data_IF_509099027426
#
_entry.id   IF_509099027426
#
_cell.length_a   1.000
_cell.length_b   1.000
_cell.length_c   1.000
_cell.angle_alpha   90.00
_cell.angle_beta   90.00
_cell.angle_gamma   90.00
#
_symmetry.space_group_name_H-M   'P 1'
#
loop_
_entity.id
_entity.type
_entity.pdbx_description
1 polymer ?
#
# COMPACT_ATOMS: atom_id res chain seq x y z
N UNK A 1 -6.74 -1.84 -29.82
CA UNK A 1 -6.20 -2.60 -28.85
C UNK A 1 -5.66 -2.42 -27.64
N UNK A 2 -6.62 -1.61 -27.07
CA UNK A 2 -6.24 -0.64 -25.34
C UNK A 2 -5.30 -1.51 -24.84
N UNK A 3 -4.22 -1.33 -24.88
CA UNK A 3 -3.21 -1.67 -24.06
C UNK A 3 -2.93 -0.81 -23.11
N UNK A 4 -3.49 -0.12 -22.54
CA UNK A 4 -3.18 1.22 -21.27
C UNK A 4 -4.02 0.62 -20.15
N UNK A 5 -3.10 0.42 -18.94
CA UNK A 5 -3.90 -0.36 -18.29
C UNK A 5 -4.29 1.15 -17.60
N UNK A 6 -5.42 1.76 -17.33
CA UNK A 6 -6.41 3.13 -16.85
C UNK A 6 -5.51 3.76 -16.17
N UNK A 7 -5.03 5.06 -15.75
CA UNK A 7 -4.54 5.79 -14.65
C UNK A 7 -5.33 5.00 -13.30
N UNK A 8 -5.19 5.06 -12.05
CA UNK A 8 -5.80 5.27 -11.12
C UNK A 8 -6.22 6.19 -10.85
N UNK A 9 -6.99 6.65 -10.09
CA UNK A 9 -7.69 8.12 -9.60
C UNK A 9 -6.51 8.75 -8.59
N UNK A 10 -6.31 9.83 -8.32
CA UNK A 10 -5.48 10.54 -7.38
C UNK A 10 -5.01 10.13 -6.27
N UNK A 11 -6.14 9.60 -5.45
CA UNK A 11 -5.96 9.44 -4.19
C UNK A 11 -4.94 7.66 -4.28
N UNK A 12 -5.49 6.88 -5.15
CA UNK A 12 -5.23 5.42 -5.44
C UNK A 12 -3.53 5.73 -6.00
N UNK A 13 -3.58 6.22 -6.82
CA UNK A 13 -2.05 6.52 -7.43
C UNK A 13 -0.83 7.01 -6.19
N UNK A 14 -1.17 8.10 -5.38
CA UNK A 14 -0.31 8.42 -4.17
C UNK A 14 0.02 7.05 -3.38
N UNK A 15 -1.47 6.27 -3.10
CA UNK A 15 -1.07 5.10 -2.39
C UNK A 15 0.04 3.76 -3.00
N UNK A 16 -0.71 3.96 -4.08
CA UNK A 16 0.48 3.09 -5.37
C UNK A 16 2.11 3.72 -5.44
N UNK A 17 1.96 4.95 -5.44
CA UNK A 17 3.66 5.79 -5.53
C UNK A 17 4.16 5.34 -3.84
N UNK A 18 3.53 5.51 -2.83
CA UNK A 18 4.03 5.27 -1.32
C UNK A 18 4.25 3.61 -1.41
N UNK A 19 3.17 2.53 -1.41
CA UNK A 19 3.81 1.05 -1.77
C UNK A 19 4.59 1.06 -2.42
N UNK A 20 4.97 1.53 -3.43
CA UNK A 20 5.86 1.14 -4.42
C UNK A 20 7.40 1.68 -4.14
N UNK A 21 7.35 2.75 -3.47
CA UNK A 21 8.69 3.13 -3.25
C UNK A 21 9.11 2.41 -1.83
N UNK A 22 8.54 1.94 -1.04
CA UNK A 22 8.56 1.14 0.15
C UNK A 22 9.10 0.16 -0.20
N UNK A 23 8.92 -1.00 -1.11
CA UNK A 23 8.77 -1.91 -1.56
C UNK A 23 10.29 -1.63 -2.64
N UNK A 24 10.52 -0.78 -3.00
CA UNK A 24 11.71 -0.74 -3.99
C UNK A 24 12.61 -0.55 -3.02
N UNK A 25 12.83 0.51 -2.26
CA UNK A 25 13.88 0.69 -1.27
C UNK A 25 14.48 -0.40 -0.38
N UNK A 26 13.52 -1.65 0.08
CA UNK A 26 13.49 -2.70 0.54
C UNK A 26 14.72 -3.69 -0.68
N UNK A 27 14.20 -3.70 -1.96
CA UNK A 27 14.79 -4.77 -2.80
C UNK A 27 16.25 -3.55 -3.58
N UNK A 28 16.43 -2.72 -3.66
CA UNK A 28 17.50 -1.82 -3.94
C UNK A 28 19.16 -1.53 -3.52
N UNK A 29 18.77 -2.25 -2.19
CA UNK A 29 20.72 -2.36 -1.82
C UNK A 29 21.09 -3.39 -2.45
N UNK A 30 20.59 -4.59 -2.47
CA UNK A 30 21.02 -6.03 -3.67
C UNK A 30 21.55 -5.86 -4.36
N UNK A 31 20.97 -5.55 -5.25
CA UNK A 31 21.41 -4.80 -7.01
C UNK A 31 22.47 -3.77 -6.74
N UNK A 32 22.10 -3.21 -6.27
CA UNK A 32 23.26 -1.81 -6.37
C UNK A 32 24.78 -2.63 -5.65
N UNK A 33 24.71 -3.69 -4.57
CA UNK A 33 25.83 -4.54 -4.36
C UNK A 33 26.61 -5.20 -4.83
N UNK A 34 25.30 -6.03 -5.47
CA UNK A 34 25.53 -6.95 -6.39
C UNK A 34 26.82 -6.44 -7.85
N UNK A 35 25.74 -5.31 -8.22
CA UNK A 35 26.90 -4.78 -9.26
C UNK A 35 27.86 -4.20 -8.86
N UNK A 36 28.38 -3.49 -7.26
CA UNK A 36 29.80 -3.64 -6.83
C UNK A 36 30.31 -4.29 -7.12
N UNK A 37 29.68 -5.69 -6.35
CA UNK A 37 30.90 -6.65 -6.59
C UNK A 37 31.41 -7.28 -7.86
N UNK A 38 30.46 -6.98 -8.61
CA UNK A 38 30.78 -7.52 -10.11
C UNK A 38 31.59 -6.44 -10.79
N UNK A 39 31.58 -4.71 -10.43
CA UNK A 39 32.70 -4.44 -10.65
C UNK A 39 34.41 -5.10 -10.46
N UNK A 40 34.21 -5.34 -9.58
CA UNK A 40 35.85 -6.26 -8.99
C UNK A 40 36.25 -7.47 -9.92
N UNK A 41 35.07 -8.52 -10.37
CA UNK A 41 35.45 -9.41 -11.02
C UNK A 41 35.97 -9.09 -12.47
N UNK A 42 35.76 -7.70 -13.52
CA UNK A 42 36.99 -7.00 -14.25
C UNK A 42 38.16 -6.47 -14.04
N UNK A 43 38.56 -7.14 -12.89
CA UNK A 43 39.80 -6.76 -12.35
C UNK A 43 40.64 -7.37 -13.12
N UNK A 44 40.24 -8.65 -13.50
CA UNK A 44 41.27 -9.89 -14.11
C UNK A 44 40.93 -9.12 -15.46
N UNK A 45 40.29 -8.94 -16.33
CA UNK A 45 40.03 -8.18 -17.62
C UNK A 45 41.53 -7.49 -17.94
N UNK A 46 41.40 -6.25 -16.75
CA UNK A 46 41.87 -5.39 -16.57
C UNK A 46 43.37 -5.96 -16.74
N UNK A 47 43.87 -6.40 -16.24
CA UNK A 47 45.24 -7.24 -16.19
C UNK A 47 45.28 -8.20 -17.52
N UNK A 48 44.52 -8.59 -18.26
CA UNK A 48 44.75 -8.95 -19.29
C UNK A 48 45.07 -8.31 -20.59
N UNK A 49 44.32 -7.07 -20.59
CA UNK A 49 44.56 -6.21 -21.36
C UNK A 49 46.00 -5.41 -21.33
N UNK A 50 46.16 -4.94 -19.96
CA UNK A 50 47.23 -4.26 -19.80
C UNK A 50 47.76 -4.42 -18.65
N UNK A 51 49.07 -5.33 -18.58
CA UNK A 51 49.62 -5.56 -17.12
C UNK A 51 50.34 -4.75 -16.42
N UNK A 52 50.86 -3.17 -17.73
CA UNK A 52 51.53 -2.17 -17.00
C UNK A 52 50.52 -0.94 -16.34
N UNK A 53 49.37 -0.55 -16.70
CA UNK A 53 48.35 -0.05 -15.95
C UNK A 53 47.64 -0.72 -14.96
N UNK A 54 47.33 -1.57 -14.76
CA UNK A 54 46.95 -2.86 -14.05
C UNK A 54 47.08 -1.94 -12.14
N UNK A 55 47.48 -1.48 -11.82
CA UNK A 55 47.62 -0.95 -10.90
C UNK A 55 47.42 0.91 -10.60
N UNK A 56 47.12 1.52 -12.14
CA UNK A 56 46.84 2.51 -11.97
C UNK A 56 44.88 2.77 -12.12
N UNK A 57 44.29 1.07 -12.65
CA UNK A 57 43.04 1.61 -12.85
C UNK A 57 42.38 0.50 -11.49
N UNK A 58 43.12 -0.17 -10.71
CA UNK A 58 42.32 -0.63 -9.83
C UNK A 58 41.98 -0.03 -8.48
N UNK A 59 42.56 1.22 -8.24
CA UNK A 59 42.03 1.89 -7.18
C UNK A 59 40.97 2.65 -7.56
N UNK A 60 40.61 2.75 -9.10
CA UNK A 60 39.13 3.04 -9.83
C UNK A 60 38.65 2.07 -9.22
N UNK A 61 38.48 0.91 -9.48
CA UNK A 61 37.21 0.20 -8.93
C UNK A 61 37.31 -0.06 -8.16
N UNK A 62 37.88 0.02 -6.79
CA UNK A 62 37.76 -0.07 -5.51
C UNK A 62 36.99 1.03 -5.34
N UNK A 63 37.12 2.60 -5.26
CA UNK A 63 36.53 3.38 -5.06
C UNK A 63 34.77 3.80 -5.39
N UNK A 64 34.96 3.09 -6.63
CA UNK A 64 33.68 3.35 -7.00
C UNK A 64 32.53 1.75 -6.53
N UNK A 65 33.04 0.94 -6.45
CA UNK A 65 33.05 -0.22 -5.83
C UNK A 65 32.28 0.50 -4.29
N UNK A 66 33.68 0.71 -3.58
CA UNK A 66 32.74 1.40 -2.40
C UNK A 66 31.87 2.51 -2.38
N UNK A 67 31.87 2.78 -3.30
CA UNK A 67 30.68 4.42 -3.13
C UNK A 67 29.47 4.07 -3.47
N UNK A 68 29.41 2.26 -4.24
CA UNK A 68 28.24 1.95 -4.30
C UNK A 68 27.54 1.08 -3.76
N UNK A 69 28.23 0.43 -2.61
CA UNK A 69 28.22 0.11 -1.31
C UNK A 69 27.21 0.78 -0.34
N UNK A 70 28.22 2.10 -0.12
CA UNK A 70 28.06 3.46 0.88
C UNK A 70 26.43 3.29 0.24
N UNK A 71 26.26 4.03 -0.98
CA UNK A 71 24.91 3.86 -1.52
C UNK A 71 24.06 2.97 -1.23
N UNK A 72 24.23 1.65 -0.95
CA UNK A 72 23.40 0.73 -0.87
C UNK A 72 23.28 0.40 0.62
N UNK A 73 23.70 0.44 1.40
CA UNK A 73 24.08 0.75 2.86
C UNK A 73 23.22 2.40 3.18
N UNK A 74 23.10 3.01 2.71
CA UNK A 74 22.42 4.55 3.19
C UNK A 74 20.92 3.87 2.76
N UNK A 75 20.88 3.72 1.49
CA UNK A 75 19.32 3.19 1.35
C UNK A 75 18.69 1.72 2.26
N UNK A 76 19.84 1.01 2.75
CA UNK A 76 18.92 0.19 3.89
C UNK A 76 18.97 0.29 5.23
N UNK A 77 19.70 1.65 5.52
CA UNK A 77 19.79 2.15 6.88
C UNK A 77 19.33 3.55 7.56
N UNK A 78 19.01 4.15 6.28
CA UNK A 78 18.68 5.55 6.71
C UNK A 78 17.53 6.14 6.04
N UNK A 79 16.06 5.08 6.07
CA UNK A 79 15.00 5.46 5.61
C UNK A 79 14.54 7.39 5.10
N UNK A 80 15.60 7.95 5.54
CA UNK A 80 15.15 9.85 5.17
C UNK A 80 15.93 9.64 3.97
N UNK A 81 16.70 8.91 3.82
CA UNK A 81 17.73 9.76 2.30
C UNK A 81 16.71 9.22 0.95
N UNK A 82 17.18 10.27 -0.01
CA UNK A 82 16.35 10.72 -1.15
C UNK A 82 16.60 9.25 -2.08
N UNK A 83 15.89 8.59 -2.27
CA UNK A 83 16.02 7.17 -3.41
C UNK A 83 16.58 7.65 -4.70
N UNK A 84 16.34 8.95 -5.00
CA UNK A 84 16.64 9.25 -6.75
C UNK A 84 17.99 9.80 -7.03
N UNK A 85 18.56 10.65 -5.66
CA UNK A 85 19.86 10.79 -5.98
C UNK A 85 20.98 9.81 -5.80
N UNK A 86 20.43 9.10 -4.48
CA UNK A 86 21.65 7.66 -4.05
C UNK A 86 21.49 6.77 -5.71
N UNK A 87 20.43 6.22 -6.43
CA UNK A 87 20.21 5.91 -7.45
C UNK A 87 21.49 6.67 -8.73
N UNK A 88 21.59 7.60 -8.89
CA UNK A 88 22.24 8.31 -9.93
C UNK A 88 23.57 8.03 -9.49
N UNK A 89 23.76 8.42 -8.28
CA UNK A 89 25.73 8.19 -7.72
C UNK A 89 25.61 6.91 -8.03
N UNK A 90 25.40 6.30 -7.65
CA UNK A 90 25.24 4.60 -7.82
C UNK A 90 25.25 4.18 -9.32
N UNK A 91 24.56 4.75 -10.19
CA UNK A 91 24.58 4.50 -11.37
C UNK A 91 25.65 4.96 -12.11
N UNK A 92 25.97 6.57 -11.49
CA UNK A 92 27.10 7.04 -12.22
C UNK A 92 28.60 6.90 -11.83
N UNK A 93 28.73 6.02 -10.49
CA UNK A 93 29.76 5.49 -10.10
C UNK A 93 30.55 4.32 -11.25
N UNK A 94 29.17 3.57 -11.41
CA UNK A 94 29.41 2.26 -11.98
C UNK A 94 29.87 2.26 -13.23
N UNK A 95 29.15 3.18 -14.05
CA UNK A 95 29.27 3.51 -15.46
C UNK A 95 30.97 4.37 -16.17
N UNK A 96 30.70 5.41 -14.58
CA UNK A 96 32.10 6.08 -14.54
C UNK A 96 33.28 5.36 -14.70
N UNK A 97 33.41 4.41 -13.34
CA UNK A 97 34.34 3.53 -13.43
C UNK A 97 35.08 2.67 -14.86
N UNK A 98 33.69 2.25 -15.58
CA UNK A 98 33.86 1.38 -16.95
C UNK A 98 34.52 2.36 -18.05
N UNK A 99 33.92 3.78 -17.90
CA UNK A 99 34.05 4.86 -18.96
C UNK A 99 35.97 5.19 -18.51
N UNK A 100 36.38 5.05 -17.15
CA UNK A 100 37.78 5.52 -16.83
C UNK A 100 38.55 4.79 -17.02
N UNK A 101 38.33 3.01 -17.11
CA UNK A 101 39.28 2.43 -17.15
C UNK A 101 39.33 2.26 -19.03
N UNK A 102 38.64 2.40 -19.08
CA UNK A 102 38.66 2.19 -20.90
C UNK A 102 39.33 3.48 -21.20
N UNK A 103 39.24 4.68 -20.70
CA UNK A 103 40.25 5.47 -21.40
C UNK A 103 41.39 5.26 -20.89
N UNK A 104 42.11 4.95 -19.37
CA UNK A 104 43.11 4.88 -19.15
C UNK A 104 43.84 3.74 -19.61
N UNK A 105 43.28 2.37 -20.65
CA UNK A 105 43.86 1.42 -20.91
C UNK A 105 43.98 1.44 -22.45
N UNK A 106 45.10 0.61 -23.24
CA UNK A 106 45.14 0.81 -24.68
C UNK A 106 43.87 -0.05 -25.12
N UNK A 107 43.33 0.63 -26.56
CA UNK A 107 42.31 0.15 -27.18
C UNK A 107 40.82 -0.26 -25.90
N UNK A 108 41.00 0.66 -24.88
CA UNK A 108 39.99 0.28 -24.35
C UNK A 108 38.45 0.91 -24.45
N UNK A 109 38.66 1.76 -25.84
CA UNK A 109 36.75 1.52 -26.34
C UNK A 109 36.90 1.00 -27.65
N UNK A 110 37.89 0.06 -27.67
CA UNK A 110 37.48 -1.23 -28.88
C UNK A 110 36.74 -2.52 -27.95
N UNK A 111 37.09 -2.86 -27.14
CA UNK A 111 37.27 -4.14 -25.94
C UNK A 111 36.18 -3.73 -24.99
N UNK A 112 36.27 -2.60 -24.33
CA UNK A 112 35.33 -2.11 -23.09
C UNK A 112 33.78 -1.87 -23.60
N UNK A 113 33.29 -1.53 -24.68
CA UNK A 113 32.20 -0.55 -24.18
C UNK A 113 30.98 -1.71 -23.81
N UNK A 114 31.10 -2.52 -24.22
CA UNK A 114 30.14 -3.46 -23.51
C UNK A 114 29.17 -3.49 -22.21
N UNK A 115 30.52 -3.00 -21.27
CA UNK A 115 30.42 -2.52 -19.92
C UNK A 115 29.67 -1.45 -19.86
N UNK A 116 29.43 -0.69 -20.78
CA UNK A 116 29.01 1.29 -20.74
C UNK A 116 27.32 0.83 -20.62
N UNK A 117 26.94 -0.57 -21.53
CA UNK A 117 25.24 -0.47 -21.24
C UNK A 117 25.12 -1.51 -19.69
N UNK A 118 25.82 -1.96 -18.65
CA UNK A 118 25.68 -2.40 -17.55
C UNK A 118 24.70 -1.59 -16.59
N UNK A 119 25.58 -0.46 -16.60
CA UNK A 119 24.75 -0.20 -15.21
C UNK A 119 23.81 1.21 -15.77
N UNK A 120 23.81 1.56 -16.86
CA UNK A 120 23.04 2.27 -17.21
C UNK A 120 21.45 1.27 -17.18
N UNK A 121 21.77 0.03 -17.84
CA UNK A 121 20.10 -0.64 -17.55
C UNK A 121 19.87 -1.46 -16.19
N UNK A 122 20.64 -1.09 -15.40
CA UNK A 122 20.60 -1.14 -13.83
C UNK A 122 19.75 0.12 -13.44
N UNK A 123 20.03 1.15 -13.83
CA UNK A 123 19.34 2.41 -13.19
C UNK A 123 17.74 2.15 -13.76
N UNK A 124 17.32 1.10 -14.42
CA UNK A 124 15.52 0.87 -14.15
C UNK A 124 15.32 0.48 -13.33
N UNK A 125 15.93 -0.47 -12.10
CA UNK A 125 15.37 -1.06 -11.12
C UNK A 125 15.58 -0.43 -10.11
N UNK A 126 16.16 1.34 -10.54
CA UNK A 126 16.24 2.30 -8.78
C UNK A 126 15.27 3.45 -9.78
N UNK A 127 14.24 3.38 -9.82
CA UNK A 127 13.33 4.47 -10.53
C UNK A 127 11.65 3.65 -10.18
N UNK A 128 10.87 4.49 -9.73
CA UNK A 128 9.76 4.35 -9.47
C UNK A 128 8.86 4.87 -10.27
N UNK A 129 9.04 5.14 -11.51
CA UNK A 129 8.61 5.41 -13.08
C UNK A 129 9.80 5.43 -13.84
N UNK A 130 8.99 4.93 -14.78
CA UNK A 130 9.86 4.77 -16.50
C UNK A 130 10.98 6.09 -16.81
N UNK A 131 9.87 6.92 -16.74
CA UNK A 131 9.66 8.37 -17.29
C UNK A 131 11.27 8.77 -16.49
N UNK A 132 11.47 8.59 -15.28
CA UNK A 132 12.80 9.04 -14.76
C UNK A 132 14.42 8.14 -15.12
N UNK A 133 14.28 7.30 -16.01
CA UNK A 133 15.66 6.56 -16.71
C UNK A 133 16.05 7.83 -17.36
N UNK A 134 15.92 8.46 -18.16
CA UNK A 134 17.05 9.59 -18.67
C UNK A 134 17.51 10.17 -17.56
N UNK A 135 16.78 10.90 -16.76
CA UNK A 135 17.36 11.95 -15.66
C UNK A 135 18.49 11.01 -14.62
N UNK A 136 18.07 9.93 -14.42
CA UNK A 136 19.03 9.19 -13.69
C UNK A 136 20.48 8.78 -14.15
N UNK A 137 20.32 8.78 -15.74
CA UNK A 137 21.47 8.44 -16.76
C UNK A 137 22.03 9.74 -17.06
N UNK A 138 21.42 11.06 -16.82
CA UNK A 138 22.27 12.17 -17.25
C UNK A 138 23.58 12.36 -16.76
N UNK A 139 24.22 11.99 -15.53
CA UNK A 139 25.23 12.42 -15.19
C UNK A 139 26.36 11.15 -15.68
N UNK A 140 25.86 10.06 -15.64
CA UNK A 140 26.83 8.98 -16.48
C UNK A 140 26.90 9.54 -18.11
N UNK A 141 25.44 10.13 -18.67
CA UNK A 141 25.74 10.47 -20.38
C UNK A 141 26.89 11.87 -20.87
N UNK A 142 26.51 12.10 -19.35
CA UNK A 142 27.54 13.74 -19.46
C UNK A 142 29.29 13.34 -19.10
N UNK A 143 29.35 11.96 -18.04
CA UNK A 143 30.79 12.14 -17.67
C UNK A 143 31.49 11.47 -19.17
N UNK A 144 30.57 10.59 -20.00
CA UNK A 144 30.90 9.34 -20.58
C UNK A 144 31.23 10.47 -22.01
N UNK A 145 30.12 11.48 -22.38
CA UNK A 145 30.54 12.25 -23.29
C UNK A 145 32.01 13.31 -23.18
N UNK A 146 32.01 13.61 -22.02
CA UNK A 146 33.50 14.38 -21.68
C UNK A 146 34.76 13.45 -21.60
N UNK A 147 34.40 12.07 -21.44
CA UNK A 147 35.77 11.45 -21.73
C UNK A 147 35.92 11.01 -23.46
N UNK A 148 34.82 10.68 -24.15
CA UNK A 148 34.67 10.20 -25.31
C UNK A 148 35.57 11.99 -26.38
N UNK A 149 35.27 13.08 -25.24
CA UNK A 149 35.76 14.69 -26.47
C UNK A 149 37.29 14.51 -25.85
N UNK A 150 37.74 14.09 -24.99
CA UNK A 150 39.28 13.59 -24.24
C UNK A 150 39.97 13.13 -24.46
N UNK A 151 39.74 12.07 -25.44
CA UNK A 151 39.93 10.70 -26.13
C UNK A 151 40.36 11.32 -27.74
N UNK A 152 39.29 12.11 -27.85
CA UNK A 152 39.13 12.60 -29.53
C UNK A 152 38.75 11.36 -30.29
N UNK A 153 38.21 10.68 -29.71
CA UNK A 153 37.83 9.40 -29.96
C UNK A 153 36.82 9.74 -31.50
N UNK A 154 37.15 8.72 -32.40
CA UNK A 154 36.83 9.16 -34.28
C UNK A 154 36.12 7.76 -34.56
N UNK A 155 35.25 7.33 -35.73
CA UNK A 155 35.37 6.26 -36.64
C UNK A 155 34.36 5.07 -35.53
N UNK A 156 34.86 3.81 -36.09
CA UNK A 156 34.16 2.83 -35.01
C UNK A 156 34.04 2.87 -33.69
N UNK A 157 35.45 3.01 -32.92
CA UNK A 157 35.14 3.04 -31.61
C UNK A 157 34.22 4.24 -31.03
N UNK A 158 34.16 5.41 -31.46
CA UNK A 158 33.20 6.19 -31.25
C UNK A 158 31.84 5.87 -31.04
N UNK A 159 31.05 4.98 -32.81
CA UNK A 159 30.33 4.48 -33.10
C UNK A 159 29.57 3.25 -32.05
N UNK A 160 30.76 2.41 -31.44
CA UNK A 160 30.66 1.54 -30.75
C UNK A 160 30.45 1.89 -29.28
N UNK A 161 30.95 2.99 -28.96
CA UNK A 161 30.65 3.38 -27.37
C UNK A 161 29.35 4.06 -27.36
N UNK A 162 29.23 4.84 -28.21
CA UNK A 162 27.48 5.46 -28.03
C UNK A 162 26.59 4.07 -28.30
N UNK A 163 26.53 3.14 -29.07
CA UNK A 163 25.61 2.32 -29.66
C UNK A 163 25.69 1.55 -27.85
N UNK A 164 26.52 0.80 -27.36
CA UNK A 164 26.53 0.68 -26.41
C UNK A 164 25.70 1.42 -25.23
N UNK A 165 25.92 2.69 -25.12
CA UNK A 165 25.81 3.26 -23.76
C UNK A 165 24.20 3.30 -24.09
N UNK A 166 23.66 4.09 -25.52
CA UNK A 166 22.13 4.22 -26.07
C UNK A 166 21.82 2.53 -25.68
N UNK A 167 21.98 1.51 -26.14
CA UNK A 167 21.60 0.48 -26.03
C UNK A 167 21.36 0.18 -24.21
N UNK A 168 21.89 0.98 -23.60
CA UNK A 168 21.94 0.40 -22.39
C UNK A 168 20.93 1.25 -21.98
N UNK A 169 20.56 2.70 -21.82
CA UNK A 169 19.41 3.26 -21.67
C UNK A 169 18.34 2.86 -22.44
N UNK A 170 18.40 2.23 -23.47
CA UNK A 170 17.01 2.15 -23.62
C UNK A 170 16.56 0.40 -23.40
N UNK A 171 17.26 0.09 -23.01
CA UNK A 171 17.11 -1.51 -22.47
C UNK A 171 16.45 -1.20 -21.15
N UNK A 172 17.20 -0.21 -20.27
CA UNK A 172 16.76 0.46 -19.23
C UNK A 172 15.43 0.72 -19.30
N UNK A 173 15.14 1.78 -19.94
CA UNK A 173 13.58 2.39 -20.09
C UNK A 173 12.35 1.34 -20.23
N UNK A 174 12.80 0.44 -21.31
CA UNK A 174 11.72 -1.11 -21.60
C UNK A 174 11.69 -1.40 -20.86
N UNK A 175 12.59 -2.08 -19.72
CA UNK A 175 12.79 -2.65 -18.50
C UNK A 175 12.37 -1.87 -16.94
N UNK A 176 12.23 -0.38 -17.18
CA UNK A 176 11.72 -0.29 -16.21
C UNK A 176 10.06 0.23 -15.68
N UNK A 177 9.25 0.34 -17.38
CA UNK A 177 8.24 -0.10 -18.02
C UNK A 177 7.90 -1.11 -17.55
N UNK A 178 8.47 -2.39 -17.88
CA UNK A 178 7.91 -3.08 -17.85
C UNK A 178 7.80 -3.94 -16.24
N UNK A 179 8.44 -3.20 -15.41
CA UNK A 179 8.65 -3.31 -13.99
C UNK A 179 7.42 -2.73 -13.39
N UNK A 180 7.08 -1.28 -13.75
CA UNK A 180 6.60 -0.81 -13.78
C UNK A 180 4.66 -1.05 -14.05
N UNK A 181 4.38 -1.61 -14.56
CA UNK A 181 3.73 -2.46 -15.25
C UNK A 181 2.85 -3.98 -14.31
N UNK A 182 4.61 -4.17 -13.73
CA UNK A 182 3.90 -5.61 -12.98
C UNK A 182 3.49 -5.09 -11.59
N UNK A 183 4.49 -4.05 -11.35
CA UNK A 183 4.08 -3.79 -9.67
C UNK A 183 2.71 -3.11 -9.95
N UNK A 184 2.01 -2.30 -10.92
CA UNK A 184 0.51 -1.80 -11.09
C UNK A 184 -0.53 -3.38 -11.04
N UNK A 185 -0.01 -3.81 -12.04
CA UNK A 185 -0.71 -5.06 -11.72
C UNK A 185 -1.00 -5.89 -10.21
N UNK A 186 0.34 -5.99 -9.83
CA UNK A 186 0.38 -6.73 -8.21
C UNK A 186 -0.74 -5.62 -7.36
N UNK A 187 -0.42 -4.38 -7.10
CA UNK A 187 -1.16 -3.92 -6.62
C UNK A 187 -2.71 -3.92 -6.62
N UNK A 188 -3.09 -3.26 -8.06
CA UNK A 188 -4.41 -4.06 -8.36
C UNK A 188 -4.88 -5.21 -7.85
N UNK A 189 -4.18 -6.21 -7.88
CA UNK A 189 -4.67 -7.47 -7.38
C UNK A 189 -4.95 -7.60 -5.77
N UNK A 190 -3.95 -7.20 -5.25
CA UNK A 190 -3.99 -6.63 -3.52
C UNK A 190 -5.06 -5.79 -3.24
N UNK A 191 -5.43 -4.94 -4.04
CA UNK A 191 -6.79 -3.88 -4.31
C UNK A 191 -7.57 -5.03 -3.97
N UNK A 192 -7.85 -6.18 -4.86
CA UNK A 192 -8.81 -6.88 -5.56
C UNK A 192 -9.43 -8.05 -4.42
N UNK A 193 -8.31 -8.37 -3.75
CA UNK A 193 -8.02 -9.27 -2.47
C UNK A 193 -8.21 -8.60 -0.99
N UNK A 194 -7.76 -7.50 -0.91
CA UNK A 194 -8.45 -6.49 0.14
C UNK A 194 -10.03 -6.16 0.13
N UNK A 195 -10.65 -5.89 -1.26
CA UNK A 195 -11.94 -6.00 -1.85
C UNK A 195 -12.77 -6.87 -1.62
N UNK A 196 -12.32 -8.16 -1.15
CA UNK A 196 -12.58 -9.22 -1.27
C UNK A 196 -12.77 -10.02 -0.03
N UNK A 197 -12.19 -9.47 0.91
CA UNK A 197 -12.28 -9.83 2.49
C UNK A 197 -13.87 -9.67 2.93
N UNK A 198 -14.52 -10.42 3.08
CA UNK A 198 -15.84 -10.43 4.00
C UNK A 198 -15.79 -10.27 4.80
N UNK A 199 -14.63 -10.00 5.81
CA UNK A 199 -14.72 -9.44 7.42
C UNK A 199 -13.77 -8.20 7.67
N UNK A 200 -14.43 -7.73 8.56
CA UNK A 200 -13.33 -6.80 9.15
C UNK A 200 -12.53 -7.20 9.93
N UNK A 201 -11.22 -6.62 9.24
CA UNK A 201 -9.61 -7.14 9.72
C UNK A 201 -8.71 -6.95 11.00
N UNK A 202 -9.42 -5.85 11.67
CA UNK A 202 -9.69 -5.53 13.25
C UNK A 202 -10.26 -6.47 13.98
N UNK A 203 -11.46 -6.69 13.89
CA UNK A 203 -12.58 -7.02 14.64
C UNK A 203 -13.07 -8.73 14.59
N UNK A 204 -12.69 -8.95 13.49
CA UNK A 204 -13.26 -10.28 12.42
C UNK A 204 -14.73 -10.60 12.31
N UNK A 205 -15.62 -9.85 12.71
CA UNK A 205 -16.94 -9.93 12.42
C UNK A 205 -16.91 -9.44 11.11
N UNK A 206 -18.47 -9.63 10.68
CA UNK A 206 -18.57 -9.14 8.80
C UNK A 206 -18.23 -8.14 8.19
N UNK A 207 -17.43 -7.52 7.54
CA UNK A 207 -17.62 -6.06 7.18
C UNK A 207 -18.49 -5.56 6.50
N UNK A 208 -18.61 -3.71 5.68
CA UNK A 208 -20.25 -3.73 5.32
C UNK A 208 -20.25 -4.24 3.91
N UNK A 209 -19.14 -4.90 3.14
CA UNK A 209 -19.77 -5.85 1.62
C UNK A 209 -20.65 -6.68 2.35
N UNK A 210 -19.72 -7.62 3.10
CA UNK A 210 -20.70 -8.71 3.62
C UNK A 210 -22.05 -8.78 4.27
N UNK A 211 -22.26 -7.45 4.99
CA UNK A 211 -23.67 -7.21 5.69
C UNK A 211 -24.64 -6.56 4.05
N UNK A 212 -23.73 -5.64 3.20
CA UNK A 212 -24.78 -5.84 1.93
C UNK A 212 -24.82 -6.30 1.04
N UNK A 213 -23.85 -7.50 0.53
CA UNK A 213 -24.01 -8.95 0.07
C UNK A 213 -25.22 -9.84 0.70
N UNK A 214 -25.02 -10.45 2.00
CA UNK A 214 -25.82 -11.06 3.05
C UNK A 214 -27.31 -10.83 3.40
N UNK A 215 -27.24 -8.80 4.01
CA UNK A 215 -28.39 -8.65 4.09
C UNK A 215 -29.48 -8.17 2.99
N UNK A 216 -28.88 -7.57 1.65
CA UNK A 216 -30.50 -7.96 0.77
C UNK A 216 -30.63 -9.37 0.22
N UNK A 217 -30.15 -10.20 0.70
CA UNK A 217 -30.61 -11.72 0.59
C UNK A 217 -31.82 -11.89 1.86
N UNK A 218 -31.52 -11.38 3.23
CA UNK A 218 -32.56 -11.24 4.13
C UNK A 218 -33.65 -10.18 3.96
N UNK A 219 -33.23 -9.30 3.58
CA UNK A 219 -34.50 -8.30 3.04
C UNK A 219 -35.46 -9.03 1.97
N UNK A 220 -34.80 -9.78 1.24
CA UNK A 220 -35.89 -10.66 -0.02
C UNK A 220 -36.43 -11.50 0.87
N UNK A 221 -35.72 -12.52 1.62
CA UNK A 221 -36.12 -13.76 2.23
C UNK A 221 -37.82 -12.95 3.14
N UNK A 222 -37.70 -11.73 3.72
CA UNK A 222 -38.37 -11.12 4.92
C UNK A 222 -39.88 -10.84 4.10
N UNK A 223 -39.36 -10.07 2.40
CA UNK A 223 -40.48 -10.02 1.49
C UNK A 223 -40.69 -10.76 1.44
N UNK A 224 -40.82 -11.89 0.57
CA UNK A 224 -40.98 -13.29 0.04
C UNK A 224 -42.03 -13.75 1.32
N UNK A 225 -41.52 -13.75 2.25
CA UNK A 225 -42.36 -15.19 3.28
C UNK A 225 -42.98 -14.39 4.46
N UNK A 226 -43.05 -12.77 4.46
CA UNK A 226 -43.62 -11.93 5.24
C UNK A 226 -43.41 -12.89 6.90
N UNK A 227 -41.87 -12.45 7.02
CA UNK A 227 -41.29 -12.64 8.05
C UNK A 227 -40.71 -11.21 8.82
N UNK A 228 -40.63 -11.05 10.37
CA UNK A 228 -40.11 -9.91 10.68
C UNK A 228 -38.68 -10.34 10.72
N UNK A 229 -38.08 -8.63 10.76
CA UNK A 229 -36.64 -8.44 9.80
C UNK A 229 -36.60 -6.77 10.95
N UNK A 230 -35.43 -6.94 11.58
CA UNK A 230 -34.62 -5.78 12.38
C UNK A 230 -33.48 -5.51 12.19
N UNK A 231 -33.34 -4.13 11.91
CA UNK A 231 -31.60 -3.69 12.08
C UNK A 231 -31.81 -2.62 13.35
N UNK A 232 -30.22 -3.08 13.64
CA UNK A 232 -29.88 -2.81 15.12
C UNK A 232 -28.83 -1.60 14.38
N UNK A 233 -29.16 -0.31 14.35
CA UNK A 233 -27.14 0.36 14.18
C UNK A 233 -26.69 1.33 15.45
N UNK A 234 -25.48 0.91 15.88
CA UNK A 234 -25.04 1.02 17.30
C UNK A 234 -23.54 2.01 16.92
N UNK A 235 -23.53 2.99 17.45
CA UNK A 235 -22.18 3.58 17.38
C UNK A 235 -22.31 3.87 18.84
N UNK A 236 -20.46 3.42 18.86
CA UNK A 236 -19.73 3.81 19.97
C UNK A 236 -19.58 5.57 20.53
N UNK A 237 -20.28 6.13 21.34
CA UNK A 237 -20.01 7.59 21.60
C UNK A 237 -18.72 7.80 22.39
N UNK A 238 -18.76 8.85 21.87
CA UNK A 238 -17.20 9.75 22.45
C UNK A 238 -16.01 8.98 22.14
N UNK A 239 -16.01 7.87 20.86
CA UNK A 239 -14.93 6.97 20.75
C UNK A 239 -13.62 7.92 20.29
N UNK A 240 -13.69 9.09 19.37
CA UNK A 240 -12.75 9.67 19.37
C UNK A 240 -12.10 10.06 20.49
N UNK A 241 -12.77 10.35 22.03
CA UNK A 241 -12.14 11.10 23.25
C UNK A 241 -11.51 9.88 23.86
N UNK A 242 -11.60 8.08 23.33
CA UNK A 242 -11.12 7.23 23.70
C UNK A 242 -9.36 7.20 23.00
N UNK A 243 -9.72 7.24 21.92
CA UNK A 243 -8.40 7.73 20.68
C UNK A 243 -7.62 8.97 21.42
N UNK A 244 -8.09 9.90 21.43
CA UNK A 244 -7.29 10.94 22.32
C UNK A 244 -6.71 11.13 23.44
N UNK A 245 -7.35 10.46 24.24
CA UNK A 245 -6.97 10.25 25.38
C UNK A 245 -5.80 9.26 26.10
N UNK A 246 -6.14 7.77 25.09
CA UNK A 246 -5.44 6.53 25.51
C UNK A 246 -4.68 5.79 24.12
N UNK A 247 -4.54 6.73 23.22
CA UNK A 247 -3.95 6.14 21.99
C UNK A 247 -5.28 5.06 20.78
N UNK A 248 -4.45 5.39 19.91
CA UNK A 248 -5.00 4.59 18.68
C UNK A 248 -5.07 2.53 18.64
N UNK A 249 -3.89 2.32 19.28
CA UNK A 249 -3.86 1.10 19.96
C UNK A 249 -5.30 0.55 21.07
N UNK A 250 -5.73 1.54 21.70
CA UNK A 250 -6.57 1.37 22.85
C UNK A 250 -7.81 1.48 21.85
N UNK A 251 -8.18 2.23 21.57
CA UNK A 251 -9.29 2.16 20.75
C UNK A 251 -9.73 1.30 19.66
N UNK A 252 -8.36 0.61 19.00
CA UNK A 252 -8.11 -0.64 18.40
C UNK A 252 -8.91 -1.91 19.32
N UNK A 253 -8.10 -2.39 20.37
CA UNK A 253 -8.58 -2.84 21.92
C UNK A 253 -10.45 -3.06 22.27
N UNK A 254 -10.24 -1.29 21.89
CA UNK A 254 -12.07 -1.25 22.52
C UNK A 254 -13.14 -2.15 21.44
N UNK A 255 -12.80 -1.57 20.18
CA UNK A 255 -13.30 -1.97 19.39
C UNK A 255 -13.52 -3.66 18.41
N UNK A 256 -12.38 -4.27 19.52
CA UNK A 256 -12.69 -5.41 19.23
C UNK A 256 -13.18 -6.19 20.95
N UNK A 257 -13.32 -5.60 21.48
CA UNK A 257 -13.99 -5.96 22.94
C UNK A 257 -15.48 -5.81 22.79
N UNK A 258 -16.10 -5.01 22.15
CA UNK A 258 -17.05 -4.24 21.87
C UNK A 258 -17.86 -5.40 20.61
N UNK A 259 -16.97 -5.66 19.97
CA UNK A 259 -17.55 -6.38 19.33
C UNK A 259 -17.83 -8.14 19.36
N UNK A 260 -16.66 -8.96 20.12
CA UNK A 260 -16.72 -9.71 20.96
C UNK A 260 -18.12 -9.63 22.48
N UNK A 261 -17.93 -8.58 23.14
CA UNK A 261 -19.19 -8.63 23.94
C UNK A 261 -20.48 -8.88 23.39
N UNK A 262 -20.76 -7.69 21.62
CA UNK A 262 -22.51 -7.65 21.82
C UNK A 262 -22.62 -9.32 20.51
N UNK A 263 -21.38 -9.59 19.73
CA UNK A 263 -21.42 -10.72 18.83
C UNK A 263 -21.75 -12.19 19.76
N UNK A 264 -21.13 -12.27 21.17
CA UNK A 264 -21.75 -13.38 22.35
C UNK A 264 -23.09 -13.26 22.51
N UNK A 265 -23.38 -12.12 22.58
CA UNK A 265 -25.08 -11.90 22.93
C UNK A 265 -26.33 -11.97 21.33
N UNK A 266 -25.84 -11.93 20.15
CA UNK A 266 -26.52 -12.27 19.22
C UNK A 266 -26.28 -13.75 19.22
N UNK A 267 -27.68 -13.99 17.95
CA UNK A 267 -27.41 -15.56 17.50
C UNK A 267 -26.69 -15.65 16.27
N UNK A 268 -26.46 -17.35 16.34
CA UNK A 268 -26.05 -17.52 14.96
C UNK A 268 -26.84 -16.98 13.44
N UNK A 269 -27.37 -16.76 13.58
CA UNK A 269 -28.27 -16.53 12.31
C UNK A 269 -28.27 -15.56 12.05
N UNK A 270 -28.07 -14.45 13.21
CA UNK A 270 -27.72 -12.62 12.84
C UNK A 270 -26.52 -12.61 12.11
N UNK A 271 -26.61 -11.68 11.40
CA UNK A 271 -25.82 -11.12 10.65
C UNK A 271 -25.00 -9.45 11.04
N UNK A 272 -24.20 -9.86 12.19
CA UNK A 272 -23.23 -8.84 12.61
C UNK A 272 -21.58 -8.42 11.73
N UNK A 273 -22.05 -7.09 11.48
CA UNK A 273 -21.31 -6.40 10.68
C UNK A 273 -21.00 -5.06 11.49
N UNK A 274 -19.16 -4.77 11.11
CA UNK A 274 -18.60 -3.44 11.19
C UNK A 274 -18.86 -2.19 9.81
N UNK A 275 -19.54 -1.15 9.95
CA UNK A 275 -19.63 -0.42 9.01
C UNK A 275 -18.23 0.49 8.52
N UNK A 276 -17.71 0.69 9.25
CA UNK A 276 -16.24 1.40 9.53
C UNK A 276 -16.10 2.18 10.61
N UNK A 277 -15.51 2.68 11.15
CA UNK A 277 -14.92 3.55 12.18
C UNK A 277 -15.27 2.86 13.43
N UNK A 278 -15.85 3.59 14.57
CA UNK A 278 -16.46 3.43 15.73
C UNK A 278 -18.12 2.33 15.17
N UNK A 279 -18.64 2.27 14.14
CA UNK A 279 -20.11 1.79 13.54
C UNK A 279 -20.25 0.51 13.54
N UNK A 280 -21.18 -0.14 14.29
CA UNK A 280 -21.86 -1.42 13.88
C UNK A 280 -22.73 -1.90 13.32
N UNK A 281 -23.19 -3.01 12.81
CA UNK A 281 -24.82 -3.14 12.56
C UNK A 281 -24.89 -4.25 12.78
N UNK A 282 -26.26 -5.10 14.03
CA UNK A 282 -26.88 -6.09 13.73
C UNK A 282 -28.11 -6.37 12.58
N UNK A 283 -28.33 -7.25 12.41
CA UNK A 283 -29.22 -7.18 11.32
C UNK A 283 -30.14 -8.81 11.85
N UNK A 284 -31.34 -8.90 11.92
CA UNK A 284 -31.91 -9.70 13.17
C UNK A 284 -33.28 -10.73 12.08
N UNK A 285 -32.83 -11.33 11.57
CA UNK A 285 -34.30 -12.23 10.78
C UNK A 285 -34.93 -12.75 12.14
N UNK A 286 -36.04 -12.98 11.50
CA UNK A 286 -37.50 -13.28 12.48
C UNK A 286 -37.51 -12.83 13.13
N UNK A 287 -36.92 -11.77 13.67
CA UNK A 287 -37.42 -10.70 14.80
C UNK A 287 -38.00 -9.50 14.33
N UNK A 288 -38.74 -9.63 15.13
CA UNK A 288 -40.16 -7.99 15.17
C UNK A 288 -39.37 -6.78 16.06
N UNK A 289 -40.10 -5.73 16.38
CA UNK A 289 -39.07 -4.75 16.58
C UNK A 289 -39.30 -4.61 17.90
N UNK A 290 -39.88 -4.92 18.76
CA UNK A 290 -40.34 -5.11 20.13
C UNK A 290 -38.96 -5.99 20.41
N UNK A 291 -39.01 -7.33 20.30
CA UNK A 291 -38.08 -8.44 20.45
C UNK A 291 -36.44 -7.68 20.24
N UNK A 292 -36.30 -7.14 19.24
CA UNK A 292 -35.19 -5.95 18.51
C UNK A 292 -34.83 -4.46 19.55
N UNK A 293 -35.70 -4.06 19.76
CA UNK A 293 -35.84 -3.12 21.03
C UNK A 293 -35.24 -3.56 22.65
N UNK A 294 -35.38 -4.83 22.62
CA UNK A 294 -35.17 -5.56 24.18
C UNK A 294 -34.01 -5.55 23.98
N UNK A 295 -33.84 -6.04 22.89
CA UNK A 295 -32.15 -6.87 22.86
C UNK A 295 -30.84 -5.43 22.43
N UNK A 296 -32.07 -4.44 22.05
CA UNK A 296 -30.75 -3.30 22.05
C UNK A 296 -30.44 -2.63 23.12
N UNK A 297 -31.58 -2.24 23.79
CA UNK A 297 -31.10 -2.26 25.34
C UNK A 297 -30.36 -3.12 26.08
N UNK A 298 -30.81 -4.48 26.03
CA UNK A 298 -30.09 -5.36 26.61
C UNK A 298 -28.42 -4.97 26.13
N UNK A 299 -28.20 -5.12 25.07
CA UNK A 299 -26.71 -4.52 24.52
C UNK A 299 -26.08 -3.14 25.03
N UNK A 300 -27.10 -2.26 25.23
CA UNK A 300 -26.84 -1.04 25.97
C UNK A 300 -25.99 -1.08 26.69
N UNK A 301 -27.02 -1.56 27.99
CA UNK A 301 -26.81 -1.69 29.30
C UNK A 301 -25.52 -3.03 29.47
N UNK A 302 -25.18 -3.74 28.89
CA UNK A 302 -24.25 -4.65 28.67
C UNK A 302 -22.70 -3.89 28.61
N UNK A 303 -22.90 -2.81 27.27
CA UNK A 303 -21.68 -1.86 27.20
C UNK A 303 -21.44 -1.29 27.96
N UNK A 304 -22.21 -0.40 28.92
CA UNK A 304 -22.40 0.29 29.72
C UNK A 304 -22.10 0.09 31.03
N UNK A 305 -21.93 -1.30 31.77
CA UNK A 305 -21.59 -1.72 32.83
C UNK A 305 -20.47 -2.89 32.89
N UNK A 306 -20.11 -2.85 31.96
CA UNK A 306 -18.89 -3.79 31.55
C UNK A 306 -17.86 -2.55 31.24
N UNK A 307 -17.00 -2.21 32.22
CA UNK A 307 -15.77 -1.22 31.85
C UNK A 307 -14.99 -2.29 31.22
N UNK A 308 -14.15 -1.76 30.38
CA UNK A 308 -13.32 -2.61 30.02
C UNK A 308 -12.32 -2.26 30.23
N UNK A 309 -11.07 -3.00 30.29
CA UNK A 309 -9.46 -3.02 30.74
C UNK A 309 -8.41 -3.43 29.97
N UNK A 310 -7.90 -2.28 29.49
CA UNK A 310 -6.52 -2.44 29.05
C UNK A 310 -5.52 -1.87 29.36
N UNK A 311 -4.17 -2.49 29.24
CA UNK A 311 -2.65 -1.66 30.06
C UNK A 311 -3.17 -1.17 31.61
N UNK A 312 -4.16 -1.40 32.36
CA UNK A 312 -4.01 -1.42 33.59
C UNK A 312 -4.88 -0.18 33.73
N UNK A 313 -5.87 0.28 32.68
CA UNK A 313 -6.88 1.74 33.02
C UNK A 313 -8.09 0.78 32.43
N UNK A 314 -9.28 1.79 33.34
CA UNK A 314 -10.69 1.13 33.08
C UNK A 314 -11.24 1.81 31.83
N UNK A 315 -12.05 1.40 31.11
CA UNK A 315 -12.45 2.22 29.92
C UNK A 315 -13.79 2.30 30.04
N UNK A 316 -14.20 3.09 30.34
CA UNK A 316 -15.76 3.05 30.55
C UNK A 316 -16.36 3.13 28.15
N UNK A 317 -17.47 2.48 27.77
CA UNK A 317 -17.96 2.61 26.61
C UNK A 317 -19.40 2.38 26.77
N UNK A 318 -20.56 3.49 26.25
CA UNK A 318 -21.50 3.31 26.02
C UNK A 318 -21.85 3.80 24.57
N UNK A 319 -22.96 3.44 23.75
CA UNK A 319 -23.08 3.21 23.08
C UNK A 319 -24.62 4.13 22.74
N UNK A 320 -25.05 4.08 21.54
CA UNK A 320 -26.55 4.97 21.18
C UNK A 320 -26.44 3.89 19.97
N UNK A 321 -27.86 3.63 19.73
CA UNK A 321 -28.68 2.15 19.34
C UNK A 321 -29.85 2.97 18.60
N UNK A 322 -29.75 3.17 17.14
CA UNK A 322 -31.20 3.52 16.14
C UNK A 322 -31.18 1.97 15.92
N UNK A 323 -32.87 1.75 15.62
CA UNK A 323 -33.31 0.33 15.80
C UNK A 323 -34.79 0.47 14.73
N UNK A 324 -34.45 -0.13 13.49
CA UNK A 324 -35.62 -0.27 12.08
C UNK A 324 -35.99 -1.47 11.73
N UNK A 325 -37.35 -1.52 11.73
CA UNK A 325 -38.00 -3.24 11.10
C UNK A 325 -38.09 -2.80 9.85
N UNK A 326 -38.10 -3.45 9.17
CA UNK A 326 -38.42 -4.15 7.88
C UNK A 326 -40.05 -4.22 7.87
N UNK A 327 -40.01 -3.00 6.77
CA UNK A 327 -42.08 -3.40 6.36
C UNK A 327 -41.75 -2.38 4.73
N UNK A 328 -43.19 -2.99 4.07
CA UNK A 328 -43.35 -2.90 2.69
C UNK A 328 -42.86 -1.37 1.97
N UNK A 329 -42.82 -0.36 2.88
CA UNK A 329 -41.96 0.66 2.16
C UNK A 329 -41.06 1.36 2.58
N UNK A 330 -39.69 0.18 3.77
CA UNK A 330 -38.35 -0.06 3.68
C UNK A 330 -38.15 -1.62 2.84
N UNK A 331 -38.51 -1.28 1.49
CA UNK A 331 -38.29 -2.48 0.66
C UNK A 331 -36.97 -3.05 0.36
N UNK A 332 -35.92 -2.41 1.23
CA UNK A 332 -34.18 -2.47 0.64
C UNK A 332 -33.45 -2.50 1.56
N UNK A 333 -32.33 -2.85 1.81
CA UNK A 333 -31.53 -3.14 2.76
C UNK A 333 -30.79 -1.21 3.24
N UNK A 334 -30.83 -0.83 2.43
CA UNK A 334 -30.14 0.72 1.96
C UNK A 334 -31.47 1.04 2.56
N UNK A 335 -32.59 1.17 2.45
CA UNK A 335 -33.65 1.56 3.08
C UNK A 335 -33.94 1.76 4.43
N UNK A 336 -34.20 0.57 5.30
CA UNK A 336 -33.87 -0.26 6.74
C UNK A 336 -32.49 1.01 7.09
N UNK A 337 -31.60 0.76 6.47
CA UNK A 337 -30.29 1.41 7.43
C UNK A 337 -30.37 2.88 7.38
N UNK A 338 -30.98 3.46 6.50
CA UNK A 338 -30.99 4.78 6.13
C UNK A 338 -32.26 5.12 7.49
N UNK A 339 -33.05 4.27 7.97
CA UNK A 339 -34.25 4.38 8.93
C UNK A 339 -33.49 4.16 10.53
N UNK A 340 -32.49 3.92 10.36
CA UNK A 340 -32.01 3.21 11.83
C UNK A 340 -30.82 4.10 11.92
N UNK A 341 -30.22 4.94 10.12
CA UNK A 341 -29.83 5.95 10.98
C UNK A 341 -30.24 7.56 11.28
N UNK A 342 -31.13 7.45 10.75
CA UNK A 342 -32.29 8.59 11.35
C UNK A 342 -32.67 8.34 12.87
N UNK A 343 -33.00 7.23 13.14
CA UNK A 343 -33.27 6.65 15.13
C UNK A 343 -31.79 6.85 15.95
N UNK A 344 -30.86 6.23 15.04
CA UNK A 344 -29.49 6.72 15.94
C UNK A 344 -28.98 8.31 15.72
N UNK A 345 -29.32 8.99 14.84
CA UNK A 345 -28.87 10.58 15.24
C UNK A 345 -30.12 10.97 15.85
N UNK A 346 -31.45 10.90 16.28
CA UNK A 346 -31.92 10.77 17.11
C UNK A 346 -31.73 10.84 18.47
N UNK A 347 -30.26 9.09 18.58
CA UNK A 347 -30.61 8.74 20.06
C UNK A 347 -28.97 9.58 20.38
N UNK A 348 -28.53 9.86 19.57
CA UNK A 348 -27.11 11.08 19.74
C UNK A 348 -27.37 12.23 20.41
N UNK A 349 -28.51 13.05 19.75
CA UNK A 349 -28.90 14.18 19.71
C UNK A 349 -29.98 14.58 20.99
N UNK A 350 -30.45 13.24 21.56
CA UNK A 350 -30.92 13.30 22.51
C UNK A 350 -30.55 12.73 24.18
N UNK A 351 -28.92 12.77 24.06
CA UNK A 351 -28.19 13.09 24.81
C UNK A 351 -27.20 11.73 24.95
N UNK A 352 -27.13 10.69 23.69
CA UNK A 352 -26.35 9.53 23.95
C UNK A 352 -26.49 8.20 24.96
N UNK A 353 -26.27 7.26 24.81
CA UNK A 353 -25.77 6.37 25.75
C UNK A 353 -27.87 5.71 25.85
N UNK A 354 -28.50 5.55 24.59
CA UNK A 354 -29.73 5.18 24.48
C UNK A 354 -30.30 4.34 23.51
N UNK A 355 -31.23 3.61 23.67
CA UNK A 355 -32.18 2.99 21.63
C UNK A 355 -33.50 3.84 21.57
N UNK A 356 -33.10 4.26 20.49
CA UNK A 356 -34.53 4.96 19.62
C UNK A 356 -34.83 4.06 18.25
N UNK A 357 -36.20 3.77 18.39
CA UNK A 357 -36.33 3.33 17.20
C UNK A 357 -37.45 4.27 16.21
N UNK A 358 -37.55 3.66 15.19
CA UNK A 358 -37.90 4.71 14.39
C UNK A 358 -39.39 4.12 14.51
N UNK A 359 -40.40 5.22 15.18
CA UNK A 359 -41.64 5.22 15.06
C UNK A 359 -42.26 5.42 14.12
N UNK A 360 -42.99 4.61 13.10
CA UNK A 360 -44.41 5.21 12.34
C UNK A 360 -45.21 4.95 12.68
N UNK A 361 -46.64 5.89 12.17
CA UNK A 361 -48.10 5.84 12.97
C UNK A 361 -48.51 4.47 12.25
N UNK A 362 -49.19 3.38 12.72
CA UNK A 362 -49.78 2.60 12.40
C UNK A 362 -50.74 3.03 10.91
N UNK A 363 -50.70 2.13 10.04
CA UNK A 363 -51.65 2.11 8.88
C UNK A 363 -52.65 2.07 9.23
N UNK A 364 -53.70 2.70 10.56
CA UNK A 364 -55.37 2.37 10.56
C UNK A 364 -56.34 1.42 9.39
#
# INVERSE_FOLDING_TARGET
MALGLPSFDEATERRFDEWREARLRDALAWPIGAGALSLLTFVIWDLVLDPSRFWLVVPIRLAASALMLWCAWCISHRPAMPLLPMAMVAVTAGTGCVGLTQYLLPDGFVYGPAGLAIFPTVSAICVTRAQLVPLVNLPSALLVGLLLWADGLTGFPLFNTLSFFATGIFAAYVLAHALERTARYGFRLELQLEGEARLDPLTGIANRRRLEEQGEQEVARARRFKRPLTMLLLDLDHFKSINDRYGHATGDHVLQAVARLVGNNLRQTDLFARLGGEEFVALLPETDLETAQSLAEQLRHLLSFTPLRHEGAEIEVTASIGVAAYCPELSSLAAILRAADEALYAAKAGGRNQVVVVRRAAAG
#
